data_IF_638259438748
#
_entry.id   IF_638259438748
#
_cell.length_a   1.000
_cell.length_b   1.000
_cell.length_c   1.000
_cell.angle_alpha   90.00
_cell.angle_beta   90.00
_cell.angle_gamma   90.00
#
_symmetry.space_group_name_H-M   'P 1'
#
loop_
_entity.id
_entity.type
_entity.pdbx_description
1 polymer ?
#
# COMPACT_ATOMS: atom_id res chain seq x y z
N UNK A 1 21.41 -3.16 -12.57
CA UNK A 1 20.44 -4.09 -13.62
C UNK A 1 19.30 -4.33 -12.58
N UNK A 2 18.21 -3.81 -12.44
CA UNK A 2 16.93 -4.16 -11.71
C UNK A 2 16.34 -4.86 -12.01
N UNK A 3 16.41 -6.50 -11.43
CA UNK A 3 15.50 -7.45 -11.77
C UNK A 3 14.26 -7.46 -11.04
N UNK A 4 12.70 -7.17 -11.33
CA UNK A 4 11.41 -7.73 -10.61
C UNK A 4 11.34 -8.77 -10.93
N UNK A 5 11.22 -9.63 -9.57
CA UNK A 5 10.59 -10.80 -9.88
C UNK A 5 8.98 -11.20 -9.39
N UNK A 6 8.53 -11.46 -10.34
CA UNK A 6 6.75 -11.63 -9.97
C UNK A 6 6.60 -12.78 -9.15
N UNK A 7 5.81 -12.03 -8.03
CA UNK A 7 4.91 -12.47 -6.73
C UNK A 7 4.04 -13.18 -6.74
N UNK A 8 4.19 -14.67 -6.86
CA UNK A 8 2.72 -15.60 -6.77
C UNK A 8 1.83 -15.31 -5.80
N UNK A 9 2.44 -14.70 -4.83
CA UNK A 9 1.23 -13.99 -3.80
C UNK A 9 0.06 -13.34 -3.75
N UNK A 10 0.01 -12.35 -5.06
CA UNK A 10 -0.97 -11.87 -5.90
C UNK A 10 -1.84 -12.38 -5.84
N UNK A 11 -1.71 -13.80 -6.54
CA UNK A 11 -2.67 -15.25 -6.73
C UNK A 11 -3.64 -15.68 -5.81
N UNK A 12 -2.86 -15.40 -4.44
CA UNK A 12 -4.01 -15.74 -3.64
C UNK A 12 -4.74 -14.58 -2.74
N UNK A 13 -3.78 -13.51 -2.82
CA UNK A 13 -4.81 -12.16 -2.68
C UNK A 13 -5.92 -11.81 -3.12
N UNK A 14 -5.76 -12.15 -4.50
CA UNK A 14 -6.97 -11.60 -5.44
C UNK A 14 -8.23 -12.46 -4.99
N UNK A 15 -8.24 -13.68 -4.37
CA UNK A 15 -9.30 -14.98 -4.11
C UNK A 15 -10.12 -14.30 -2.89
N UNK A 16 -9.03 -13.47 -1.97
CA UNK A 16 -9.75 -13.22 -0.97
C UNK A 16 -10.77 -12.34 -0.95
N UNK A 17 -11.86 -12.10 -0.44
CA UNK A 17 -12.83 -10.87 -0.38
C UNK A 17 -12.28 -10.25 0.60
N UNK A 18 -12.67 -8.81 0.80
CA UNK A 18 -13.13 -7.80 1.48
C UNK A 18 -11.53 -7.58 2.28
N UNK A 19 -11.32 -7.16 3.44
CA UNK A 19 -10.56 -6.28 3.94
C UNK A 19 -9.19 -7.74 4.07
N UNK A 20 -8.33 -6.93 4.09
CA UNK A 20 -6.90 -8.02 4.20
C UNK A 20 -5.81 -7.36 4.60
N UNK A 21 -5.40 -7.89 5.90
CA UNK A 21 -4.02 -7.68 6.40
C UNK A 21 -2.75 -8.15 5.85
N UNK A 22 -1.88 -7.61 5.31
CA UNK A 22 -1.23 -8.73 5.04
C UNK A 22 0.41 -8.04 6.02
N UNK A 23 1.02 -9.54 6.57
CA UNK A 23 1.91 -9.26 7.65
C UNK A 23 3.16 -9.89 7.80
N UNK A 24 4.26 -9.92 8.14
CA UNK A 24 5.56 -10.84 8.25
C UNK A 24 6.45 -9.95 8.84
N UNK A 25 8.07 -10.45 8.38
CA UNK A 25 9.07 -9.76 8.94
C UNK A 25 9.68 -9.45 8.05
N UNK A 26 10.58 -8.28 8.64
CA UNK A 26 11.15 -6.88 8.08
C UNK A 26 11.70 -7.59 6.99
N UNK A 27 12.25 -6.55 5.73
CA UNK A 27 12.34 -7.01 5.09
C UNK A 27 12.38 -7.74 3.80
N UNK A 28 10.77 -8.44 3.83
CA UNK A 28 10.67 -9.77 3.42
C UNK A 28 9.90 -9.12 2.01
N UNK A 29 9.94 -8.07 1.86
CA UNK A 29 8.93 -7.09 0.45
C UNK A 29 7.50 -7.02 0.70
N UNK A 30 7.04 -6.80 1.71
CA UNK A 30 5.19 -6.46 1.70
C UNK A 30 4.71 -5.10 1.07
N UNK A 31 5.81 -4.27 1.24
CA UNK A 31 5.58 -2.60 0.86
C UNK A 31 5.72 -3.30 -0.80
N UNK A 32 6.99 -3.66 -1.03
CA UNK A 32 7.04 -3.63 -2.35
C UNK A 32 5.69 -4.53 -3.32
N UNK A 33 5.47 -5.95 -2.54
CA UNK A 33 4.28 -6.41 -2.88
C UNK A 33 3.25 -5.49 -3.44
N UNK A 34 2.56 -5.18 -2.17
CA UNK A 34 1.04 -3.98 -2.18
C UNK A 34 1.95 -2.90 -3.28
N UNK A 35 2.67 -2.20 -3.17
CA UNK A 35 2.52 -0.84 -4.33
C UNK A 35 2.85 -1.32 -6.06
N UNK A 36 3.61 -2.74 -5.50
CA UNK A 36 3.81 -2.91 -6.87
C UNK A 36 3.17 -3.83 -7.57
N UNK A 37 1.80 -4.51 -6.93
CA UNK A 37 1.58 -5.91 -8.02
C UNK A 37 0.18 -5.84 -7.48
N UNK A 38 -0.39 -5.57 -6.25
CA UNK A 38 -1.65 -5.32 -5.72
C UNK A 38 -2.39 -4.41 -6.45
N UNK A 39 -3.64 -4.58 -7.38
CA UNK A 39 -4.25 -3.67 -7.62
C UNK A 39 -5.02 -2.50 -7.12
N UNK A 40 -4.91 -1.24 -7.26
CA UNK A 40 -5.91 -0.30 -6.09
C UNK A 40 -5.95 0.96 -6.49
N UNK A 41 -6.69 1.51 -6.17
CA UNK A 41 -7.78 3.00 -6.82
C UNK A 41 -6.29 4.02 -6.01
N UNK A 42 -6.46 3.75 -5.16
CA UNK A 42 -5.33 4.67 -4.21
C UNK A 42 -4.45 3.78 -3.22
N UNK A 43 -2.87 4.57 -3.20
CA UNK A 43 -2.18 3.99 -1.64
C UNK A 43 -1.55 4.85 -1.42
N UNK A 44 -1.53 4.59 0.12
CA UNK A 44 -1.03 5.78 0.89
C UNK A 44 -0.23 4.59 1.86
N UNK A 45 1.31 5.57 2.04
CA UNK A 45 2.29 4.94 3.15
C UNK A 45 2.06 5.49 4.39
N UNK A 46 1.59 5.19 5.44
CA UNK A 46 1.37 5.74 6.86
C UNK A 46 2.69 5.09 7.31
N UNK A 47 3.75 6.36 7.72
CA UNK A 47 4.96 6.34 8.53
C UNK A 47 4.50 6.16 10.33
N UNK A 48 5.49 6.41 10.84
CA UNK A 48 5.44 6.02 12.49
C UNK A 48 5.12 7.20 13.10
N UNK A 49 5.20 8.43 12.21
CA UNK A 49 5.01 9.83 12.94
C UNK A 49 4.02 10.39 12.28
N UNK A 50 3.11 9.26 11.56
CA UNK A 50 2.00 9.56 11.31
C UNK A 50 1.90 10.34 10.19
N UNK A 51 2.89 10.53 9.20
CA UNK A 51 2.67 11.05 8.02
C UNK A 51 2.31 10.37 7.13
N UNK A 52 1.04 10.77 6.28
CA UNK A 52 1.23 10.08 5.59
C UNK A 52 1.52 10.47 4.00
N UNK A 53 2.20 9.30 3.07
CA UNK A 53 2.25 9.57 1.65
C UNK A 53 1.32 9.32 1.11
N UNK A 54 1.33 9.49 -0.15
CA UNK A 54 0.00 9.34 -1.28
C UNK A 54 1.02 8.85 -2.24
N UNK A 55 0.69 7.90 -3.31
CA UNK A 55 1.27 7.47 -4.54
C UNK A 55 1.59 8.77 -5.41
N UNK A 56 1.51 9.85 -5.34
CA UNK A 56 1.50 10.81 -5.95
C UNK A 56 3.10 11.73 -4.91
N UNK A 57 3.49 11.33 -3.94
CA UNK A 57 4.36 11.64 -3.56
C UNK A 57 4.38 12.81 -2.05
N UNK A 58 2.77 13.23 -2.41
CA UNK A 58 2.36 14.56 -1.65
C UNK A 58 2.35 13.77 -0.08
N UNK A 59 3.31 14.81 0.92
CA UNK A 59 2.59 14.56 2.08
C UNK A 59 1.55 14.78 3.16
N UNK A 60 0.84 14.16 3.89
CA UNK A 60 -0.43 14.93 3.64
C UNK A 60 -0.18 14.48 5.59
N UNK A 61 -0.76 15.56 5.89
CA UNK A 61 -1.47 15.13 7.86
C UNK A 61 -2.86 14.46 7.96
N UNK A 62 -3.33 13.78 8.94
CA UNK A 62 -4.54 13.21 9.25
C UNK A 62 -4.93 13.57 8.60
N UNK A 63 -5.46 15.26 9.23
CA UNK A 63 -6.95 15.74 8.68
C UNK A 63 -7.05 16.16 7.52
N UNK A 64 -5.88 16.44 6.70
CA UNK A 64 -5.91 16.57 4.98
C UNK A 64 -5.93 15.34 4.98
N UNK A 65 -5.59 13.84 4.72
CA UNK A 65 -5.81 12.95 3.96
C UNK A 65 -7.53 12.62 4.50
N UNK A 66 -8.05 12.72 5.94
CA UNK A 66 -9.83 12.63 5.82
C UNK A 66 -10.50 13.49 4.86
N UNK A 67 -10.25 14.66 4.84
CA UNK A 67 -11.06 15.34 3.82
C UNK A 67 -11.09 14.89 2.57
N UNK A 68 -9.49 14.72 1.74
CA UNK A 68 -9.53 13.87 0.55
C UNK A 68 -10.26 12.74 0.59
N UNK A 69 -10.26 11.51 1.76
CA UNK A 69 -10.52 10.49 1.65
C UNK A 69 -12.16 10.29 2.07
N UNK A 70 -12.94 11.87 2.19
CA UNK A 70 -14.41 11.52 2.03
C UNK A 70 -14.83 11.93 1.02
N UNK A 71 -14.17 12.50 0.12
CA UNK A 71 -14.23 13.30 -1.19
C UNK A 71 -14.50 12.22 -2.59
N UNK A 72 -14.28 11.02 -2.30
CA UNK A 72 -13.69 9.91 -3.35
C UNK A 72 -15.56 8.68 -3.04
#
# INVERSE_FOLDING_TARGET
MNYVIYRTEVLDISKIPGWILIYGRRKVGKTFLVKNFIPHDEYFLVRRDLTIVSSKGEKLRYSEFLKKSVDF
#
